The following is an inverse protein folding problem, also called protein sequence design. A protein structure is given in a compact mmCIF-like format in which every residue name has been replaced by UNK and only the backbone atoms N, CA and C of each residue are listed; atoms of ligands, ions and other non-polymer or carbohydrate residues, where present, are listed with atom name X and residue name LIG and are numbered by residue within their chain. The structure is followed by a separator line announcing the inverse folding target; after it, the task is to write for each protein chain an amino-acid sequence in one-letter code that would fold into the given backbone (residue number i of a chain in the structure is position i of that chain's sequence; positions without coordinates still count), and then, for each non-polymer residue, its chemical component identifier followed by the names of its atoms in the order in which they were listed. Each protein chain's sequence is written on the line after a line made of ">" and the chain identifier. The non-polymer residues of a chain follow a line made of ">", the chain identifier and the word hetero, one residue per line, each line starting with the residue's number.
data_IF_175152481557
#
_entry.id   IF_175152481557
#
_cell.length_a   1.000
_cell.length_b   1.000
_cell.length_c   1.000
_cell.angle_alpha   90.00
_cell.angle_beta   90.00
_cell.angle_gamma   90.00
#
_symmetry.space_group_name_H-M   'P 1'
#
loop_
_entity.id
_entity.type
_entity.pdbx_description
1 polymer ?
#
# COMPACT_ATOMS: atom_id res chain seq x y z
N UNK A 1 -68.04 -0.29 -11.33
CA UNK A 1 -68.87 -1.06 -11.97
C UNK A 1 -68.27 -1.02 -13.35
N UNK A 2 -67.74 -2.90 -13.18
CA UNK A 2 -67.98 -3.63 -12.80
C UNK A 2 -68.76 -4.77 -13.88
N UNK A 3 -68.02 -6.02 -14.29
CA UNK A 3 -68.62 -7.03 -14.85
C UNK A 3 -69.52 -7.27 -15.67
N UNK A 4 -69.74 -8.22 -16.15
CA UNK A 4 -69.50 -9.37 -16.08
C UNK A 4 -69.18 -10.17 -17.78
N UNK A 5 -69.24 -11.64 -17.34
CA UNK A 5 -68.02 -12.87 -18.64
C UNK A 5 -69.36 -13.38 -18.71
N UNK A 6 -69.54 -13.79 -20.27
CA UNK A 6 -70.25 -15.47 -21.06
C UNK A 6 -69.83 -14.96 -22.79
N UNK A 7 -69.19 -15.95 -23.18
CA UNK A 7 -69.23 -17.48 -23.89
C UNK A 7 -70.56 -17.73 -24.32
N UNK A 8 -70.61 -18.12 -25.46
CA UNK A 8 -70.15 -19.43 -26.12
C UNK A 8 -70.62 -19.34 -27.87
N UNK A 9 -69.70 -19.63 -28.29
CA UNK A 9 -69.87 -20.52 -30.15
C UNK A 9 -69.11 -21.49 -30.93
N UNK A 10 -69.00 -22.68 -30.35
CA UNK A 10 -68.37 -23.44 -31.31
C UNK A 10 -69.38 -23.82 -32.58
N UNK A 11 -69.09 -24.41 -33.28
CA UNK A 11 -67.55 -24.82 -34.50
C UNK A 11 -67.87 -25.10 -35.51
N UNK A 12 -67.26 -24.31 -36.73
CA UNK A 12 -67.24 -25.43 -37.62
C UNK A 12 -65.94 -25.60 -38.66
N UNK A 13 -65.79 -26.55 -39.57
CA UNK A 13 -64.15 -27.23 -39.76
C UNK A 13 -63.15 -26.90 -40.77
N UNK A 14 -61.83 -27.34 -40.52
CA UNK A 14 -60.73 -27.99 -42.08
C UNK A 14 -59.85 -27.07 -41.89
N UNK A 15 -59.10 -27.07 -41.34
CA UNK A 15 -57.45 -26.99 -41.74
C UNK A 15 -56.90 -28.54 -41.48
N UNK A 16 -56.00 -29.79 -42.17
CA UNK A 16 -55.22 -30.99 -41.86
C UNK A 16 -54.02 -30.26 -41.97
N UNK A 17 -53.22 -29.75 -41.06
CA UNK A 17 -51.59 -30.16 -40.49
C UNK A 17 -51.15 -30.30 -39.39
N UNK A 18 -51.38 -31.71 -39.12
CA UNK A 18 -51.26 -31.83 -37.64
C UNK A 18 -48.96 -31.95 -37.42
N UNK A 19 -49.20 -31.36 -37.02
CA UNK A 19 -48.13 -31.58 -35.84
C UNK A 19 -47.10 -32.77 -36.31
N UNK A 20 -45.60 -32.10 -36.45
CA UNK A 20 -44.28 -32.97 -36.24
C UNK A 20 -43.51 -32.14 -35.59
N UNK A 21 -42.30 -32.99 -34.43
CA UNK A 21 -41.49 -32.33 -33.69
C UNK A 21 -42.26 -30.96 -33.28
N UNK A 22 -42.29 -31.97 -31.39
CA UNK A 22 -41.66 -31.08 -30.62
C UNK A 22 -40.35 -31.27 -30.52
N UNK A 23 -38.91 -30.25 -31.12
CA UNK A 23 -37.71 -30.33 -30.83
C UNK A 23 -37.70 -29.60 -30.06
N UNK A 24 -36.79 -29.66 -28.29
CA UNK A 24 -37.10 -28.83 -27.57
C UNK A 24 -36.01 -28.20 -27.39
N UNK A 25 -35.63 -27.27 -26.09
CA UNK A 25 -34.60 -26.03 -25.52
C UNK A 25 -34.58 -24.65 -25.96
N UNK A 26 -35.66 -24.30 -25.64
CA UNK A 26 -35.30 -22.62 -25.83
C UNK A 26 -34.57 -22.61 -24.48
N UNK A 27 -33.15 -22.38 -24.51
CA UNK A 27 -31.94 -22.71 -23.97
C UNK A 27 -30.72 -22.20 -24.02
N UNK A 28 -30.47 -20.83 -23.60
CA UNK A 28 -29.10 -20.20 -23.65
C UNK A 28 -29.10 -19.23 -25.21
N UNK A 29 -29.18 -17.77 -24.70
CA UNK A 29 -28.53 -16.83 -24.91
C UNK A 29 -26.69 -16.98 -25.18
N UNK A 30 -26.11 -18.48 -25.23
CA UNK A 30 -24.76 -18.35 -25.26
C UNK A 30 -24.11 -17.95 -25.96
N UNK A 31 -22.99 -17.07 -26.10
CA UNK A 31 -22.75 -16.35 -26.94
C UNK A 31 -21.52 -17.13 -27.67
N UNK A 32 -22.56 -17.46 -29.51
CA UNK A 32 -21.71 -17.93 -30.76
C UNK A 32 -20.51 -17.32 -30.40
N UNK A 33 -19.25 -18.14 -29.91
CA UNK A 33 -18.10 -17.75 -29.94
C UNK A 33 -17.70 -17.31 -31.43
N UNK A 34 -16.87 -16.48 -31.99
CA UNK A 34 -16.72 -15.78 -33.12
C UNK A 34 -15.33 -16.94 -33.83
N UNK A 35 -16.15 -17.30 -34.92
CA UNK A 35 -15.12 -17.79 -35.66
C UNK A 35 -13.50 -17.83 -35.44
N UNK A 36 -12.61 -19.42 -35.10
CA UNK A 36 -11.30 -18.81 -34.18
C UNK A 36 -10.11 -17.95 -35.19
N UNK A 37 -10.29 -17.74 -36.30
CA UNK A 37 -9.64 -17.09 -36.93
C UNK A 37 -9.89 -15.63 -36.86
N UNK A 38 -10.98 -14.82 -36.16
CA UNK A 38 -11.17 -13.09 -35.27
C UNK A 38 -10.29 -13.20 -34.21
N UNK A 39 -10.61 -14.51 -33.89
CA UNK A 39 -9.46 -14.04 -32.57
C UNK A 39 -8.58 -13.55 -32.48
N UNK A 40 -7.47 -14.95 -33.89
CA UNK A 40 -5.87 -13.97 -33.81
C UNK A 40 -5.93 -12.17 -34.38
N UNK A 41 -6.58 -12.60 -35.30
CA UNK A 41 -7.06 -10.90 -35.02
C UNK A 41 -6.80 -9.82 -33.73
N UNK A 42 -7.90 -10.26 -32.83
CA UNK A 42 -7.98 -9.44 -31.57
C UNK A 42 -7.12 -9.76 -30.84
N UNK A 43 -6.46 -10.98 -30.83
CA UNK A 43 -4.94 -11.04 -29.72
C UNK A 43 -3.46 -10.12 -30.41
N UNK A 44 -3.54 -10.23 -31.50
CA UNK A 44 -3.07 -9.50 -32.63
C UNK A 44 -3.35 -7.32 -32.11
N UNK A 45 -4.23 -7.53 -32.19
CA UNK A 45 -4.95 -5.90 -32.01
C UNK A 45 -4.66 -5.62 -30.18
N UNK A 46 -4.90 -6.32 -29.53
CA UNK A 46 -4.65 -6.64 -27.82
C UNK A 46 -3.34 -6.41 -27.51
N UNK A 47 -2.11 -7.01 -28.16
CA UNK A 47 -0.29 -7.10 -28.02
C UNK A 47 -0.17 -6.31 -28.61
N UNK A 48 -0.67 -5.60 -29.84
CA UNK A 48 -0.11 -4.23 -30.20
C UNK A 48 -0.51 -3.18 -28.94
N UNK A 49 -2.15 -3.06 -28.55
CA UNK A 49 -2.49 -1.92 -27.62
C UNK A 49 -1.81 -2.18 -26.73
N UNK A 50 -1.63 -3.58 -25.35
CA UNK A 50 -0.42 -3.23 -24.94
C UNK A 50 1.00 -2.98 -24.89
N UNK A 51 1.75 -3.48 -26.09
CA UNK A 51 2.94 -3.08 -26.38
C UNK A 51 3.40 -1.65 -26.78
N UNK A 52 2.11 -0.72 -27.27
CA UNK A 52 2.19 0.95 -27.29
C UNK A 52 1.89 1.35 -26.14
N UNK A 53 1.21 0.98 -25.13
CA UNK A 53 1.32 1.45 -23.30
C UNK A 53 2.58 1.01 -22.46
N UNK A 54 2.80 -0.27 -22.60
CA UNK A 54 4.19 -0.57 -22.17
C UNK A 54 5.67 0.10 -22.37
N UNK A 55 5.33 0.42 -23.49
CA UNK A 55 6.65 1.81 -24.41
C UNK A 55 6.62 3.23 -23.53
N UNK A 56 5.38 3.69 -23.33
CA UNK A 56 4.98 4.49 -22.50
C UNK A 56 5.00 4.40 -20.43
N UNK A 57 5.37 3.41 -20.29
CA UNK A 57 5.80 2.42 -18.75
C UNK A 57 6.42 3.69 -17.78
N UNK A 58 8.01 3.53 -18.96
CA UNK A 58 9.15 4.13 -18.11
C UNK A 58 8.58 6.00 -18.94
N UNK A 59 8.26 6.47 -19.41
CA UNK A 59 7.37 7.33 -19.51
C UNK A 59 7.00 8.16 -18.47
N UNK A 60 5.81 7.82 -17.90
CA UNK A 60 4.58 7.55 -16.98
C UNK A 60 5.83 8.25 -15.30
N UNK A 61 6.09 6.60 -15.30
CA UNK A 61 6.76 6.07 -14.24
C UNK A 61 8.00 7.12 -13.65
N UNK A 62 8.47 7.73 -15.15
CA UNK A 62 9.43 9.19 -14.71
C UNK A 62 9.11 10.55 -14.18
N UNK A 63 8.08 10.83 -14.84
CA UNK A 63 7.19 12.33 -15.02
C UNK A 63 6.56 11.80 -13.28
N UNK A 64 5.56 11.04 -13.51
CA UNK A 64 5.11 10.69 -11.45
C UNK A 64 6.79 10.73 -10.47
N UNK A 65 7.35 9.85 -11.04
CA UNK A 65 8.64 9.86 -9.51
C UNK A 65 8.91 11.26 -9.67
N UNK A 66 9.37 12.00 -11.01
CA UNK A 66 10.48 13.52 -10.90
C UNK A 66 9.46 14.54 -10.39
N UNK A 67 7.62 14.64 -10.60
CA UNK A 67 6.89 15.19 -10.39
C UNK A 67 6.72 15.36 -8.41
N UNK A 68 6.47 13.61 -8.36
CA UNK A 68 6.37 13.36 -6.74
C UNK A 68 7.16 13.13 -5.93
N UNK A 69 8.28 13.37 -6.36
CA UNK A 69 9.55 12.74 -5.38
C UNK A 69 9.26 13.58 -3.76
N UNK A 70 9.03 15.01 -3.56
CA UNK A 70 9.32 15.32 -2.02
C UNK A 70 7.67 14.47 -1.25
N UNK A 71 6.95 14.23 -2.24
CA UNK A 71 5.68 13.97 -1.15
C UNK A 71 5.80 11.85 -1.46
N UNK A 72 6.68 11.17 -2.63
CA UNK A 72 7.15 9.43 -2.28
C UNK A 72 8.00 9.90 -0.95
N UNK A 73 9.20 10.63 -1.14
CA UNK A 73 10.12 10.55 0.13
C UNK A 73 9.38 10.92 1.27
N UNK A 74 8.75 11.90 1.53
CA UNK A 74 7.99 12.16 2.61
C UNK A 74 7.14 10.63 3.17
N UNK A 75 6.64 10.68 2.31
CA UNK A 75 5.58 9.06 2.36
C UNK A 75 6.44 7.99 2.57
N UNK A 76 7.74 7.90 2.39
CA UNK A 76 8.37 6.53 2.55
C UNK A 76 9.28 6.75 3.76
N UNK A 77 9.47 7.97 3.73
CA UNK A 77 10.23 8.51 5.53
C UNK A 77 8.76 8.08 6.38
N UNK A 78 8.16 8.32 6.31
CA UNK A 78 6.44 8.06 7.32
C UNK A 78 6.70 6.76 7.47
N UNK A 79 6.63 5.85 6.32
CA UNK A 79 6.21 4.98 6.61
C UNK A 79 7.68 3.46 7.14
N UNK A 80 8.85 4.35 6.67
CA UNK A 80 9.98 3.66 7.24
C UNK A 80 10.23 3.90 8.71
N UNK A 81 9.42 5.27 9.60
CA UNK A 81 9.85 6.04 10.87
C UNK A 81 8.79 4.93 11.57
N UNK A 82 6.98 4.89 10.37
CA UNK A 82 6.10 4.28 11.54
C UNK A 82 6.74 2.73 11.73
N UNK A 83 7.31 2.00 10.66
CA UNK A 83 7.88 0.48 10.53
C UNK A 83 8.86 0.15 11.92
N UNK A 84 10.17 0.80 11.98
CA UNK A 84 10.90 1.55 12.45
C UNK A 84 10.43 1.71 13.76
N UNK A 85 9.12 2.10 14.52
CA UNK A 85 8.67 2.53 15.54
C UNK A 85 7.58 1.18 15.78
N UNK A 86 7.13 0.34 14.80
CA UNK A 86 6.79 -0.95 15.47
C UNK A 86 7.69 -1.92 15.83
N UNK A 87 9.01 -1.86 15.11
CA UNK A 87 9.97 -2.85 15.38
C UNK A 87 10.30 -2.81 16.38
N UNK A 88 10.81 -1.55 17.05
CA UNK A 88 11.38 -0.85 18.18
C UNK A 88 9.86 -1.62 19.34
N UNK A 89 8.67 -1.26 19.42
CA UNK A 89 7.69 -1.76 20.33
C UNK A 89 7.59 -2.85 20.25
N UNK A 90 7.65 -3.78 18.73
CA UNK A 90 7.92 -5.30 19.44
C UNK A 90 8.89 -5.82 19.87
N UNK A 91 10.18 -5.27 20.00
CA UNK A 91 11.34 -5.50 20.93
C UNK A 91 11.13 -5.23 21.86
N UNK A 92 10.96 -4.56 22.42
CA UNK A 92 10.05 -3.38 23.75
C UNK A 92 9.40 -4.78 24.75
N UNK A 93 7.97 -5.07 23.81
CA UNK A 93 6.92 -6.21 23.94
C UNK A 93 7.99 -7.44 24.44
N UNK A 94 8.54 -8.45 23.17
CA UNK A 94 9.40 -9.13 23.56
C UNK A 94 10.71 -9.12 24.72
N UNK A 95 11.28 -7.85 25.05
CA UNK A 95 11.66 -8.10 26.57
C UNK A 95 11.36 -8.02 27.78
N UNK A 96 9.77 -7.37 27.63
CA UNK A 96 8.49 -7.49 29.01
C UNK A 96 8.26 -8.62 28.73
N UNK A 97 8.18 -9.50 27.76
CA UNK A 97 8.12 -10.70 28.13
C UNK A 97 8.85 -12.04 28.75
N UNK A 98 10.23 -11.80 28.99
CA UNK A 98 11.43 -12.24 29.62
C UNK A 98 11.66 -11.54 30.99
N UNK A 99 10.91 -12.45 31.76
CA UNK A 99 10.53 -11.58 33.40
C UNK A 99 11.56 -11.43 34.27
N UNK A 100 12.93 -11.48 33.56
CA UNK A 100 14.17 -11.32 34.05
C UNK A 100 14.74 -10.59 33.57
N UNK A 101 14.68 -10.13 32.33
CA UNK A 101 15.28 -8.74 31.27
C UNK A 101 14.96 -7.28 31.76
N UNK A 102 13.50 -7.08 31.38
CA UNK A 102 12.89 -6.18 32.30
C UNK A 102 13.41 -5.09 33.44
N UNK A 103 13.39 -5.77 34.87
CA UNK A 103 14.01 -5.43 35.69
C UNK A 103 15.57 -5.67 35.43
N UNK A 104 16.25 -6.19 34.82
CA UNK A 104 17.52 -5.66 34.84
C UNK A 104 18.00 -4.69 33.99
N UNK A 105 17.11 -4.64 33.02
CA UNK A 105 17.60 -3.26 31.96
C UNK A 105 17.55 -1.93 33.23
N UNK A 106 16.27 -2.02 33.89
CA UNK A 106 16.01 -1.07 34.95
C UNK A 106 16.89 -0.59 35.57
N UNK A 107 17.11 -1.82 36.28
CA UNK A 107 18.29 -1.62 37.58
C UNK A 107 19.28 -1.03 36.43
N UNK A 108 20.27 -1.65 35.18
CA UNK A 108 20.68 -1.35 34.70
C UNK A 108 21.12 0.36 34.39
N UNK A 109 19.57 0.35 33.81
CA UNK A 109 19.53 1.94 33.51
C UNK A 109 19.51 3.13 34.84
N UNK A 110 19.08 2.95 35.89
CA UNK A 110 18.81 3.17 37.27
C UNK A 110 20.55 3.51 37.89
N UNK A 111 20.76 2.50 37.77
CA UNK A 111 22.34 2.25 38.01
C UNK A 111 23.83 3.87 37.12
N UNK A 112 23.21 3.48 35.85
CA UNK A 112 23.92 3.87 35.02
C UNK A 112 23.41 5.40 34.48
N UNK A 113 22.00 5.84 35.22
CA UNK A 113 21.42 7.48 35.43
C UNK A 113 22.18 8.23 36.59
N UNK A 114 21.98 7.32 37.94
CA UNK A 114 22.60 7.69 39.58
C UNK A 114 24.09 8.07 39.13
N UNK A 115 24.91 6.75 38.05
CA UNK A 115 26.19 6.88 38.25
C UNK A 115 26.23 8.69 37.41
N UNK A 116 25.99 8.59 35.74
CA UNK A 116 26.29 9.38 35.16
C UNK A 116 25.98 10.91 35.65
N UNK A 117 24.68 10.86 36.31
CA UNK A 117 24.37 12.58 37.10
C UNK A 117 25.20 12.64 38.50
N UNK A 118 26.19 11.87 38.95
CA UNK A 118 26.78 11.88 39.57
C UNK A 118 28.16 12.06 39.01
N UNK A 119 28.48 11.56 38.60
CA UNK A 119 29.83 11.09 38.27
C UNK A 119 30.05 13.11 36.87
N UNK A 120 29.25 13.34 36.34
CA UNK A 120 29.14 14.62 34.98
C UNK A 120 28.42 15.37 35.44
N UNK A 121 27.14 15.67 35.99
CA UNK A 121 26.08 16.52 36.04
C UNK A 121 26.75 17.18 37.70
N UNK A 122 27.02 16.47 38.72
CA UNK A 122 27.26 17.32 40.35
C UNK A 122 28.41 17.28 40.68
N UNK A 123 29.24 16.53 39.66
CA UNK A 123 30.89 16.95 40.06
C UNK A 123 31.10 18.34 38.93
N UNK A 124 31.88 19.02 39.96
CA UNK A 124 32.34 20.35 39.12
C UNK A 124 33.51 20.20 37.98
N UNK A 125 34.45 19.59 38.02
CA UNK A 125 35.32 19.39 37.52
C UNK A 125 34.89 18.39 35.95
N UNK A 126 34.08 17.66 36.18
CA UNK A 126 33.78 17.04 35.11
C UNK A 126 32.35 17.78 34.37
N UNK A 127 31.40 18.00 35.38
CA UNK A 127 30.49 19.22 33.89
C UNK A 127 31.30 19.92 33.34
N UNK A 128 32.78 20.53 33.44
CA UNK A 128 33.19 21.60 32.69
C UNK A 128 33.50 20.85 31.44
N UNK A 129 34.51 19.41 31.30
CA UNK A 129 35.07 18.35 30.75
C UNK A 129 33.58 18.17 29.69
N UNK A 130 32.82 17.65 29.98
CA UNK A 130 31.85 17.12 28.97
C UNK A 130 30.93 18.71 28.12
N UNK A 131 31.00 20.02 29.23
CA UNK A 131 30.62 21.04 28.40
C UNK A 131 31.48 21.43 27.27
N UNK A 132 32.75 21.15 27.34
CA UNK A 132 34.15 21.27 26.54
C UNK A 132 33.79 20.28 25.27
N UNK A 133 33.29 18.92 25.41
CA UNK A 133 32.98 18.07 24.58
C UNK A 133 32.19 18.18 23.64
N UNK A 134 31.05 18.75 24.86
CA UNK A 134 29.81 19.05 23.97
C UNK A 134 29.85 20.21 22.75
N UNK A 135 30.85 21.36 22.90
CA UNK A 135 31.12 22.18 22.58
C UNK A 135 31.59 21.79 20.96
N UNK A 136 32.87 20.65 21.38
CA UNK A 136 33.65 20.64 20.50
C UNK A 136 33.02 19.85 19.18
N UNK A 137 31.99 18.57 19.75
CA UNK A 137 30.54 18.10 18.55
C UNK A 137 29.99 18.64 18.34
N UNK A 138 29.39 20.21 18.74
CA UNK A 138 28.69 21.11 17.89
C UNK A 138 29.14 21.54 17.31
N UNK A 139 30.92 21.76 17.73
CA UNK A 139 31.47 22.69 16.34
C UNK A 139 31.74 21.75 15.14
N UNK A 140 31.91 20.39 15.50
CA UNK A 140 32.24 19.61 14.29
C UNK A 140 30.75 19.28 13.74
N UNK A 141 29.73 18.99 13.94
CA UNK A 141 28.40 18.67 13.63
C UNK A 141 27.90 20.09 12.87
N UNK A 142 27.92 21.52 13.63
CA UNK A 142 27.43 22.00 12.97
C UNK A 142 28.36 23.30 12.34
N UNK A 143 29.73 23.13 12.54
CA UNK A 143 30.43 24.49 12.19
C UNK A 143 31.28 23.99 10.81
N UNK A 144 30.26 23.36 9.75
CA UNK A 144 30.60 23.07 8.78
C UNK A 144 29.91 24.43 7.85
N UNK A 145 29.21 24.97 8.17
CA UNK A 145 28.03 25.49 7.47
C UNK A 145 28.39 27.01 7.57
N UNK A 146 28.85 27.73 8.69
CA UNK A 146 29.22 28.99 8.70
C UNK A 146 30.41 29.83 7.35
N UNK A 147 31.27 28.71 7.08
CA UNK A 147 32.09 28.81 6.21
C UNK A 147 32.45 29.30 4.74
N UNK A 148 30.96 29.57 4.14
CA UNK A 148 30.16 29.76 3.08
C UNK A 148 29.25 31.05 2.46
N UNK A 149 29.27 32.02 3.57
CA UNK A 149 28.65 33.19 3.44
C UNK A 149 29.65 34.54 3.47
N UNK A 150 29.92 34.62 3.13
CA UNK A 150 31.10 35.92 2.83
C UNK A 150 31.36 35.89 0.95
N UNK A 151 30.60 36.86 0.39
CA UNK A 151 31.04 37.12 -0.75
C UNK A 151 29.74 38.29 -0.83
#
# INVERSE_FOLDING_TARGET
>A
MDTELQQDQYVDTASPNQIKALKGSESGNLAMLPPASENEEQWQKIGRQISIFLVKIPEYIGSFYQEYKMLIIGFALLVITVTALRIFLAVLNAINDIPLLSPFLELIGLGYTIWFTFRYLLKDSTRQELAAEIRLLKKQTLGREESQTLN
#
